data_IF_388432299124
#
_entry.id   IF_388432299124
#
_cell.length_a   1.000
_cell.length_b   1.000
_cell.length_c   1.000
_cell.angle_alpha   90.00
_cell.angle_beta   90.00
_cell.angle_gamma   90.00
#
_symmetry.space_group_name_H-M   'P 1'
#
loop_
_entity.id
_entity.type
_entity.pdbx_description
1 polymer ?
#
# COMPACT_ATOMS: atom_id res chain seq x y z
N UNK A 1 -11.76 -13.33 27.20
CA UNK A 1 -11.67 -12.06 27.10
C UNK A 1 -12.88 -11.28 27.18
N UNK A 2 -12.58 -10.34 28.09
CA UNK A 2 -14.09 -9.10 28.33
C UNK A 2 -13.23 -8.07 27.34
N UNK A 3 -14.73 -7.33 26.96
CA UNK A 3 -14.36 -6.41 25.96
C UNK A 3 -13.17 -4.67 26.02
N UNK A 4 -13.20 -4.85 27.34
CA UNK A 4 -12.30 -3.84 28.30
C UNK A 4 -10.81 -3.99 27.94
N UNK A 5 -10.40 -5.51 27.85
CA UNK A 5 -9.36 -6.00 27.65
C UNK A 5 -8.78 -5.73 26.09
N UNK A 6 -9.66 -5.81 25.24
CA UNK A 6 -9.38 -5.68 23.51
C UNK A 6 -9.25 -4.61 23.25
N UNK A 7 -9.94 -3.65 23.55
CA UNK A 7 -9.04 -2.05 23.41
C UNK A 7 -8.21 -1.66 24.31
N UNK A 8 -7.82 -2.29 25.07
CA UNK A 8 -6.56 -2.44 25.26
C UNK A 8 -5.34 -2.57 24.44
N UNK A 9 -5.57 -3.66 24.15
CA UNK A 9 -4.62 -4.39 23.27
C UNK A 9 -4.46 -3.75 21.97
N UNK A 10 -5.30 -3.56 21.35
CA UNK A 10 -5.43 -2.50 19.89
C UNK A 10 -4.94 -1.25 20.07
N UNK A 11 -5.53 -0.39 21.30
CA UNK A 11 -4.39 0.99 21.24
C UNK A 11 -2.46 0.79 21.73
N UNK A 12 -2.76 -0.29 22.12
CA UNK A 12 -1.40 -0.73 22.68
C UNK A 12 -0.38 -1.17 21.35
N UNK A 13 -1.54 -1.61 20.36
CA UNK A 13 -0.86 -1.99 19.17
C UNK A 13 -0.55 -0.73 18.31
N UNK A 14 -1.28 0.00 18.12
CA UNK A 14 -1.29 1.12 17.38
C UNK A 14 -0.48 2.75 17.68
N UNK A 15 -0.12 2.16 19.52
CA UNK A 15 1.00 3.21 19.72
C UNK A 15 2.30 2.81 19.88
N UNK A 16 2.34 1.33 19.60
CA UNK A 16 3.70 0.52 18.89
C UNK A 16 4.09 0.91 18.06
N UNK A 17 3.28 0.95 17.03
CA UNK A 17 3.40 1.19 15.59
C UNK A 17 3.76 2.19 15.37
N UNK A 18 3.19 3.96 16.02
CA UNK A 18 3.29 5.24 16.17
C UNK A 18 4.79 5.32 16.36
N UNK A 19 5.23 4.56 17.42
CA UNK A 19 6.35 4.60 18.27
C UNK A 19 7.61 4.06 17.81
N UNK A 20 7.47 3.15 16.91
CA UNK A 20 8.45 2.31 16.03
C UNK A 20 8.30 3.64 14.97
N UNK A 21 7.37 4.13 14.58
CA UNK A 21 7.87 4.58 13.37
C UNK A 21 8.21 7.04 13.89
N UNK A 22 8.30 6.57 14.97
CA UNK A 22 8.73 7.81 16.02
C UNK A 22 10.32 7.23 16.15
N UNK A 23 10.19 6.54 16.36
CA UNK A 23 12.12 5.90 16.90
C UNK A 23 12.59 5.79 15.61
N UNK A 24 12.13 5.28 14.55
CA UNK A 24 12.97 5.51 13.22
C UNK A 24 13.10 6.89 12.48
N UNK A 25 12.68 7.19 12.64
CA UNK A 25 12.41 8.79 12.43
C UNK A 25 13.90 9.64 13.42
N UNK A 26 13.61 9.00 14.35
CA UNK A 26 14.46 9.91 15.32
C UNK A 26 15.79 9.27 15.43
N UNK A 27 16.36 8.36 14.97
CA UNK A 27 17.10 7.28 14.84
C UNK A 27 17.96 7.87 13.30
N UNK A 28 17.40 8.18 12.49
CA UNK A 28 17.18 8.27 11.14
C UNK A 28 18.01 10.28 11.29
N UNK A 29 17.29 10.83 11.84
CA UNK A 29 17.92 12.23 12.29
C UNK A 29 19.26 12.17 13.13
N UNK A 30 19.42 11.14 14.34
CA UNK A 30 20.27 11.07 14.42
C UNK A 30 21.77 10.92 14.17
N UNK A 31 21.25 9.71 12.97
CA UNK A 31 22.50 9.14 11.78
C UNK A 31 22.32 10.29 11.27
N UNK A 32 22.15 11.05 10.68
CA UNK A 32 22.31 12.15 9.89
C UNK A 32 23.53 13.27 10.50
N UNK A 33 22.93 13.45 11.67
CA UNK A 33 23.61 14.71 12.81
C UNK A 33 24.84 14.20 12.92
N UNK A 34 25.05 12.64 13.28
CA UNK A 34 26.33 12.26 13.25
C UNK A 34 27.33 12.22 12.45
N UNK A 35 26.75 11.71 11.22
CA UNK A 35 27.54 11.73 9.74
C UNK A 35 27.62 13.02 9.07
N UNK A 36 26.97 14.38 9.84
CA UNK A 36 27.54 15.50 9.84
C UNK A 36 28.73 16.25 10.79
N UNK A 37 28.67 15.39 11.55
CA UNK A 37 29.64 15.82 12.61
C UNK A 37 31.10 15.34 13.02
N UNK A 38 31.00 13.74 12.22
CA UNK A 38 32.63 13.02 11.27
C UNK A 38 33.29 13.77 10.70
N UNK A 39 32.46 15.00 9.58
CA UNK A 39 33.34 15.53 8.77
C UNK A 39 33.75 16.68 9.07
N UNK A 40 34.15 17.08 10.05
CA UNK A 40 34.61 18.49 11.32
C UNK A 40 35.75 18.22 11.99
N UNK A 41 37.01 17.75 11.10
CA UNK A 41 37.95 17.70 11.95
C UNK A 41 39.76 17.04 11.48
N UNK A 42 39.89 17.84 10.93
CA UNK A 42 41.27 18.09 10.58
C UNK A 42 42.42 16.92 10.85
N UNK A 43 43.14 16.60 9.24
CA UNK A 43 44.66 16.54 9.31
C UNK A 43 45.03 16.86 7.91
N UNK A 44 46.20 17.81 8.36
CA UNK A 44 46.67 18.08 6.77
C UNK A 44 48.11 17.02 6.49
N UNK A 45 47.98 16.97 5.34
CA UNK A 45 49.16 16.14 4.42
C UNK A 45 49.05 16.53 3.06
N UNK A 46 50.10 17.21 2.92
CA UNK A 46 50.22 17.71 1.38
C UNK A 46 50.92 17.01 0.52
N UNK A 47 49.86 15.85 -0.67
CA UNK A 47 50.04 15.47 -1.53
C UNK A 47 49.18 15.73 -2.81
N UNK A 48 49.72 16.17 -4.05
CA UNK A 48 49.37 16.28 -5.26
C UNK A 48 48.13 15.61 -6.08
N UNK A 49 46.78 16.22 -5.67
CA UNK A 49 45.62 15.91 -6.76
C UNK A 49 45.01 16.55 -7.65
N UNK A 50 44.62 16.29 -8.61
CA UNK A 50 44.34 16.86 -9.57
C UNK A 50 42.44 17.74 -8.98
N UNK A 51 42.49 18.47 -9.64
CA UNK A 51 41.18 19.51 -9.62
C UNK A 51 39.93 18.67 -9.26
N UNK A 52 40.20 18.28 -7.94
CA UNK A 52 38.17 17.66 -7.63
C UNK A 52 37.12 18.57 -7.81
N UNK A 53 36.19 18.22 -8.80
CA UNK A 53 34.95 19.19 -9.31
C UNK A 53 34.63 19.60 -8.30
N UNK A 54 34.20 20.49 -7.89
CA UNK A 54 33.76 21.53 -6.83
C UNK A 54 32.36 20.86 -6.44
N UNK A 55 31.89 20.29 -5.33
CA UNK A 55 30.99 19.72 -4.61
C UNK A 55 30.12 21.72 -4.76
N UNK A 56 29.34 22.15 -5.50
CA UNK A 56 28.53 23.04 -5.38
C UNK A 56 27.76 22.90 -4.58
N UNK A 57 27.97 23.71 -2.74
CA UNK A 57 27.16 23.58 -1.82
C UNK A 57 26.32 24.76 -2.39
N UNK A 58 24.91 24.33 -2.95
CA UNK A 58 24.05 24.91 -2.90
C UNK A 58 23.26 25.39 -1.97
N UNK A 59 23.97 26.65 -1.72
CA UNK A 59 23.13 27.56 -0.61
C UNK A 59 21.98 28.18 -1.07
N UNK A 60 21.32 27.68 -2.51
CA UNK A 60 20.46 28.37 -3.67
C UNK A 60 19.03 28.47 -2.66
N UNK A 61 18.23 29.28 -2.69
CA UNK A 61 16.88 29.68 -2.13
C UNK A 61 16.20 28.95 -2.39
N UNK A 62 15.07 27.94 -1.76
CA UNK A 62 14.58 26.96 -2.21
C UNK A 62 13.35 27.68 -3.02
N UNK A 63 13.16 27.13 -4.40
CA UNK A 63 12.45 27.77 -5.36
C UNK A 63 10.85 26.37 -5.54
N UNK A 64 10.00 26.60 -5.35
CA UNK A 64 8.77 25.42 -5.16
C UNK A 64 8.70 25.15 -6.60
N UNK A 65 8.47 24.14 -7.03
CA UNK A 65 8.51 23.37 -8.28
C UNK A 65 7.09 24.15 -9.21
N UNK A 66 7.26 24.32 -10.30
CA UNK A 66 5.87 24.96 -10.87
C UNK A 66 5.21 23.84 -11.44
N UNK A 67 3.82 24.29 -12.35
CA UNK A 67 3.48 23.61 -13.39
C UNK A 67 2.61 22.00 -13.03
N UNK A 68 2.80 21.36 -13.50
CA UNK A 68 1.56 19.86 -13.73
C UNK A 68 2.99 18.61 -13.15
N UNK A 69 2.34 18.25 -11.98
CA UNK A 69 3.22 17.09 -11.35
C UNK A 69 4.05 16.21 -11.91
N UNK A 70 2.45 15.85 -12.83
CA UNK A 70 2.92 14.44 -13.39
C UNK A 70 3.74 14.90 -14.50
N UNK A 71 3.81 15.58 -15.55
CA UNK A 71 4.47 16.16 -16.64
C UNK A 71 6.21 16.34 -15.96
N UNK A 72 6.07 17.34 -14.60
CA UNK A 72 7.41 17.23 -14.10
C UNK A 72 8.11 15.87 -14.02
N UNK A 73 7.12 14.87 -13.21
CA UNK A 73 7.61 14.02 -12.76
C UNK A 73 8.27 13.12 -13.92
N UNK A 74 7.51 12.91 -15.06
CA UNK A 74 7.65 12.04 -16.50
C UNK A 74 8.76 12.63 -17.14
N UNK A 75 9.60 14.43 -16.91
CA UNK A 75 10.30 14.80 -17.19
C UNK A 75 11.47 14.19 -16.77
N UNK A 76 11.62 14.08 -15.79
CA UNK A 76 12.98 13.59 -14.49
C UNK A 76 13.03 11.85 -14.84
N UNK A 77 12.33 11.33 -15.75
CA UNK A 77 12.67 9.76 -15.65
C UNK A 77 13.62 8.93 -15.91
N UNK A 78 14.85 9.79 -16.25
CA UNK A 78 16.48 9.97 -16.34
C UNK A 78 17.36 10.25 -15.37
N UNK A 79 16.97 11.34 -14.54
CA UNK A 79 17.25 11.87 -13.42
C UNK A 79 17.98 10.83 -12.78
N UNK A 80 19.15 11.60 -11.10
CA UNK A 80 19.77 10.91 -10.69
C UNK A 80 17.99 10.76 -9.71
N UNK A 81 17.83 9.36 -8.85
CA UNK A 81 15.87 9.10 -7.80
C UNK A 81 16.37 10.30 -6.90
N UNK A 82 17.34 11.05 -6.46
CA UNK A 82 17.26 11.71 -5.46
C UNK A 82 16.06 13.29 -5.86
N UNK A 83 16.83 13.71 -7.45
CA UNK A 83 15.53 14.61 -7.58
C UNK A 83 14.29 14.24 -7.86
N UNK A 84 13.64 12.95 -8.28
CA UNK A 84 12.55 12.48 -8.28
C UNK A 84 11.71 12.42 -6.96
N UNK A 85 12.44 12.39 -5.97
CA UNK A 85 12.10 12.22 -4.13
C UNK A 85 12.07 13.68 -4.27
N UNK A 86 12.79 14.75 -4.36
CA UNK A 86 12.67 16.26 -3.92
C UNK A 86 11.41 16.75 -4.96
N UNK A 87 11.14 16.22 -6.34
CA UNK A 87 9.95 16.41 -6.78
C UNK A 87 8.59 15.97 -6.24
N UNK A 88 8.60 15.01 -5.74
CA UNK A 88 7.18 14.07 -5.30
C UNK A 88 7.37 14.85 -3.38
N UNK A 89 8.17 15.32 -3.19
CA UNK A 89 8.41 16.31 -1.52
C UNK A 89 7.92 17.03 -1.90
N UNK A 90 8.06 18.06 -2.82
CA UNK A 90 8.04 19.71 -2.98
C UNK A 90 6.58 19.62 -3.48
N UNK A 91 6.19 18.52 -4.52
CA UNK A 91 4.92 19.12 -4.57
C UNK A 91 3.41 18.72 -3.80
N UNK A 92 4.19 17.22 -3.25
CA UNK A 92 3.31 17.17 -1.86
C UNK A 92 3.12 18.16 -0.78
N UNK A 93 4.17 18.74 -0.36
CA UNK A 93 4.44 20.07 0.18
C UNK A 93 3.61 21.04 0.08
N UNK A 94 2.95 21.64 -1.08
CA UNK A 94 2.51 21.89 -1.90
C UNK A 94 0.69 22.05 -2.14
N UNK A 95 0.80 20.83 -1.92
CA UNK A 95 -1.03 19.98 -2.03
C UNK A 95 -1.09 20.37 -3.19
N UNK A 96 -0.73 20.14 -4.35
CA UNK A 96 -1.57 19.93 -5.62
C UNK A 96 -2.35 19.25 -5.87
N UNK A 97 -3.46 19.69 -6.39
CA UNK A 97 -4.71 18.30 -6.44
C UNK A 97 -4.45 17.47 -8.02
N UNK A 98 -3.58 17.51 -8.20
CA UNK A 98 -2.54 16.16 -9.16
C UNK A 98 -1.69 15.41 -8.82
N UNK A 99 -1.32 15.40 -7.19
CA UNK A 99 -0.40 14.57 -6.48
C UNK A 99 -1.00 13.13 -6.36
N UNK A 100 -2.13 12.89 -6.58
CA UNK A 100 -2.73 11.22 -6.66
C UNK A 100 -2.02 11.03 -7.67
N UNK A 101 -2.23 11.36 -9.60
CA UNK A 101 -1.79 10.86 -10.39
C UNK A 101 -0.47 11.41 -10.79
N UNK A 102 0.32 11.83 -9.94
CA UNK A 102 1.46 12.15 -9.94
C UNK A 102 2.49 10.90 -9.31
N UNK A 103 1.74 10.52 -7.82
CA UNK A 103 2.47 8.86 -6.97
C UNK A 103 1.53 8.05 -8.04
N UNK A 104 0.99 7.99 -8.28
CA UNK A 104 -0.08 6.79 -9.19
C UNK A 104 1.62 6.65 -10.62
N UNK A 105 1.69 7.63 -11.22
CA UNK A 105 2.58 7.99 -11.81
C UNK A 105 3.94 7.19 -11.48
N UNK A 106 4.48 7.49 -10.41
CA UNK A 106 5.76 7.24 -9.79
C UNK A 106 5.83 5.95 -8.98
N UNK A 107 4.56 5.08 -9.40
CA UNK A 107 4.46 3.58 -8.71
C UNK A 107 5.04 2.59 -10.16
N UNK A 108 5.42 3.59 -11.20
CA UNK A 108 6.28 2.86 -12.36
C UNK A 108 7.63 3.36 -12.30
N UNK A 109 7.95 3.67 -11.51
CA UNK A 109 9.55 4.20 -11.02
C UNK A 109 10.76 3.41 -11.34
N UNK A 110 11.82 3.05 -12.23
CA UNK A 110 12.75 1.89 -12.05
C UNK A 110 13.30 1.54 -10.77
N UNK A 111 13.17 2.74 -9.92
CA UNK A 111 13.77 2.54 -8.65
C UNK A 111 12.70 1.83 -7.29
N UNK A 112 12.84 0.68 -6.80
CA UNK A 112 11.63 0.08 -6.10
C UNK A 112 11.77 0.99 -4.89
N UNK A 113 12.64 1.77 -4.13
CA UNK A 113 12.72 3.17 -3.05
C UNK A 113 11.51 4.10 -3.47
N UNK A 114 11.76 4.62 -4.52
CA UNK A 114 10.83 5.43 -5.20
C UNK A 114 9.11 5.42 -5.41
N UNK A 115 9.11 3.76 -5.65
CA UNK A 115 7.77 3.64 -5.93
C UNK A 115 7.31 3.26 -4.00
N UNK A 116 7.76 2.66 -3.39
CA UNK A 116 7.07 2.57 -1.85
C UNK A 116 7.78 4.05 -1.25
N UNK A 117 8.14 5.32 -1.91
CA UNK A 117 8.18 6.06 -1.15
C UNK A 117 6.50 6.77 -1.87
N UNK A 118 6.51 6.67 -2.52
CA UNK A 118 5.45 7.27 -3.69
C UNK A 118 4.41 6.70 -2.79
N UNK A 119 4.05 5.67 -2.43
CA UNK A 119 2.84 4.82 -1.34
C UNK A 119 3.05 5.38 -0.24
N UNK A 120 3.89 5.72 0.41
CA UNK A 120 3.76 6.30 1.95
C UNK A 120 3.70 7.36 1.55
N UNK A 121 3.92 8.46 0.69
CA UNK A 121 3.67 10.00 0.43
C UNK A 121 2.10 10.09 0.18
N UNK A 122 1.29 9.01 -0.09
CA UNK A 122 -0.26 8.81 -0.20
C UNK A 122 -0.58 9.10 1.10
N UNK A 123 -0.11 8.83 2.57
CA UNK A 123 -0.30 9.06 3.70
C UNK A 123 -0.76 10.39 3.64
N UNK A 124 -0.46 11.39 3.19
CA UNK A 124 -0.64 12.95 3.06
C UNK A 124 -1.95 13.44 2.67
N UNK A 125 -2.16 12.97 2.08
CA UNK A 125 -3.41 13.13 1.05
C UNK A 125 -5.05 12.65 1.80
N UNK A 126 -6.01 13.14 0.94
CA UNK A 126 -7.42 12.46 1.85
C UNK A 126 -7.65 11.13 1.32
N UNK A 127 -8.38 10.48 2.30
CA UNK A 127 -8.74 9.05 2.48
C UNK A 127 -9.03 8.09 1.04
N UNK A 128 -10.01 9.29 0.28
CA UNK A 128 -10.30 9.06 -1.08
C UNK A 128 -9.39 9.51 -2.45
N UNK A 129 -8.37 9.88 -1.95
CA UNK A 129 -7.51 10.16 -3.23
C UNK A 129 -6.37 9.02 -2.56
N UNK A 130 -5.57 9.04 -1.51
CA UNK A 130 -5.20 7.95 -1.11
C UNK A 130 -5.31 6.71 -1.54
N UNK A 131 -6.81 5.98 -1.83
CA UNK A 131 -7.31 5.09 -2.12
C UNK A 131 -6.98 4.55 -3.23
N UNK A 132 -7.04 5.63 -4.25
CA UNK A 132 -6.81 5.90 -5.49
C UNK A 132 -5.30 5.45 -5.71
N UNK A 133 -4.33 5.74 -5.40
CA UNK A 133 -3.01 5.37 -5.28
C UNK A 133 -2.60 4.05 -4.67
N UNK A 134 -3.54 3.92 -3.69
CA UNK A 134 -2.91 2.33 -2.71
C UNK A 134 -3.36 0.96 -3.92
N UNK A 135 -5.28 1.76 -4.63
CA UNK A 135 -5.13 0.67 -5.13
C UNK A 135 -4.75 0.46 -6.64
N UNK A 136 -4.06 1.37 -6.80
CA UNK A 136 -2.72 1.19 -8.22
C UNK A 136 -1.54 0.68 -7.91
N UNK A 137 -1.62 0.72 -6.26
CA UNK A 137 0.12 -0.01 -5.85
C UNK A 137 -0.58 -1.46 -5.42
N UNK A 138 -1.75 -1.74 -4.83
CA UNK A 138 -2.06 -3.33 -4.99
C UNK A 138 -1.82 -4.13 -6.06
N UNK A 139 -1.75 -3.66 -7.13
CA UNK A 139 -1.04 -4.93 -8.48
C UNK A 139 0.16 -4.43 -9.26
N UNK A 140 0.85 -3.93 -8.38
CA UNK A 140 2.41 -3.34 -8.58
C UNK A 140 3.20 -4.56 -8.73
N UNK A 141 4.72 -4.36 -9.61
CA UNK A 141 5.07 -6.06 -9.77
C UNK A 141 6.23 -6.10 -8.54
N UNK A 142 6.57 -4.93 -8.00
CA UNK A 142 7.10 -5.06 -6.54
C UNK A 142 6.62 -4.76 -5.25
N UNK A 143 6.89 -6.68 -5.22
CA UNK A 143 5.89 -6.71 -3.60
C UNK A 143 6.53 -5.80 -2.25
N UNK A 144 7.73 -5.35 -2.50
CA UNK A 144 7.72 -3.86 -1.59
C UNK A 144 6.57 -2.73 -1.09
N UNK A 145 6.78 -2.61 -2.43
CA UNK A 145 5.12 -1.37 -2.66
C UNK A 145 3.79 -1.89 -2.52
N UNK A 146 3.64 -3.63 -2.70
CA UNK A 146 2.07 -3.94 -2.41
C UNK A 146 2.33 -4.19 -1.05
N UNK A 147 3.11 -4.79 -0.16
CA UNK A 147 3.39 -4.69 1.12
C UNK A 147 2.94 -3.27 1.94
N UNK A 148 3.72 -2.16 1.42
CA UNK A 148 3.54 -0.92 1.89
C UNK A 148 1.67 -1.04 1.62
N UNK A 149 1.35 -1.20 0.64
CA UNK A 149 -0.06 -0.75 0.34
C UNK A 149 -1.31 -1.34 1.37
N UNK A 150 -0.71 -2.94 1.70
CA UNK A 150 -1.58 -3.37 2.71
C UNK A 150 -1.41 -2.82 3.92
N UNK A 151 -0.04 -2.25 4.41
CA UNK A 151 0.14 -2.00 5.33
C UNK A 151 -0.82 -0.17 5.92
N UNK A 152 -0.46 0.35 4.56
CA UNK A 152 -1.06 1.62 4.80
C UNK A 152 -2.48 1.64 4.48
N UNK A 153 -2.95 0.66 3.87
CA UNK A 153 -4.98 0.37 3.92
C UNK A 153 -5.42 -0.50 4.61
N UNK A 154 -4.86 -0.65 6.04
CA UNK A 154 -4.96 -1.69 7.46
C UNK A 154 -5.95 -0.98 7.60
N UNK A 155 -5.88 0.28 8.42
CA UNK A 155 -7.03 1.09 8.51
C UNK A 155 -7.60 2.08 8.43
N UNK A 156 -7.62 1.60 6.96
CA UNK A 156 -8.98 2.49 6.42
C UNK A 156 -10.73 1.67 6.40
N UNK A 157 -11.20 2.65 6.43
CA UNK A 157 -12.60 1.90 6.17
C UNK A 157 -13.12 0.50 5.21
N UNK A 158 -13.92 -0.51 5.59
CA UNK A 158 -13.90 -1.52 4.50
C UNK A 158 -14.37 -1.42 3.19
N UNK A 159 -14.78 -0.55 2.87
CA UNK A 159 -14.99 0.24 1.29
C UNK A 159 -14.25 0.41 0.54
N UNK A 160 -13.31 1.28 1.17
CA UNK A 160 -12.03 1.75 0.44
C UNK A 160 -10.99 0.52 0.32
N UNK A 161 -10.75 -0.51 1.57
CA UNK A 161 -10.22 -1.61 1.08
C UNK A 161 -10.78 -2.56 -0.37
N UNK A 162 -12.20 -2.38 -0.04
CA UNK A 162 -13.20 -3.51 -1.24
C UNK A 162 -12.07 -2.99 -2.35
N UNK A 163 -11.75 -1.31 -2.66
CA UNK A 163 -11.05 -0.93 -3.59
C UNK A 163 -10.15 -1.31 -4.18
N UNK A 164 -8.98 -1.03 -2.85
CA UNK A 164 -7.73 -1.85 -2.88
C UNK A 164 -7.40 -3.48 -3.20
N UNK A 165 -8.40 -3.68 -2.54
CA UNK A 165 -7.91 -5.47 -3.02
C UNK A 165 -8.43 -6.05 -4.79
N UNK A 166 -10.06 -5.46 -4.74
CA UNK A 166 -10.24 -5.19 -6.15
C UNK A 166 -9.12 -5.29 -7.11
N UNK A 167 -8.78 -4.27 -7.09
CA UNK A 167 -7.06 -4.08 -7.66
C UNK A 167 -6.38 -4.87 -8.10
N UNK A 168 -6.02 -5.57 -6.46
CA UNK A 168 -4.95 -6.42 -6.60
C UNK A 168 -5.43 -7.69 -7.06
N UNK A 169 -7.11 -8.21 -7.47
CA UNK A 169 -7.74 -9.61 -7.65
C UNK A 169 -7.99 -9.42 -9.38
N UNK A 170 -7.74 -8.41 -9.50
CA UNK A 170 -8.36 -8.17 -10.88
C UNK A 170 -6.99 -7.52 -12.16
N UNK A 171 -6.37 -7.27 -11.56
CA UNK A 171 -4.81 -7.25 -11.98
C UNK A 171 -3.68 -7.77 -11.97
N UNK A 172 -3.43 -7.91 -10.74
CA UNK A 172 -2.46 -8.56 -10.10
C UNK A 172 -1.82 -9.85 -10.40
N UNK A 173 -0.92 -9.80 -10.57
CA UNK A 173 -0.06 -11.53 -10.97
C UNK A 173 -0.65 -12.75 -10.01
N UNK A 174 -0.09 -13.51 -10.16
CA UNK A 174 -0.28 -14.90 -9.29
C UNK A 174 -0.04 -14.85 -7.71
N UNK A 175 1.04 -14.09 -7.98
CA UNK A 175 1.58 -13.51 -6.57
C UNK A 175 0.74 -12.63 -5.44
N UNK A 176 0.47 -11.78 -6.14
CA UNK A 176 -0.15 -10.69 -6.00
C UNK A 176 -1.99 -11.23 -5.38
N UNK A 177 -2.36 -12.07 -6.43
CA UNK A 177 -3.46 -12.73 -6.14
C UNK A 177 -3.74 -13.42 -4.62
N UNK A 178 -2.23 -14.68 -4.18
CA UNK A 178 -2.47 -14.79 -3.27
C UNK A 178 -2.32 -13.88 -1.76
N UNK A 179 -1.25 -13.19 -2.26
CA UNK A 179 -1.20 -12.02 -1.06
C UNK A 179 -2.55 -11.47 -0.61
N UNK A 180 -3.38 -10.87 -1.99
CA UNK A 180 -4.54 -10.45 -1.25
C UNK A 180 -5.73 -11.37 -0.69
N UNK A 181 -5.78 -12.46 -1.02
CA UNK A 181 -6.46 -13.48 -0.25
C UNK A 181 -5.89 -13.88 1.25
N UNK A 182 -4.73 -13.92 0.84
CA UNK A 182 -3.89 -13.90 2.61
C UNK A 182 -4.92 -12.95 3.68
N UNK A 183 -4.54 -11.45 3.12
CA UNK A 183 -4.67 -10.26 3.81
C UNK A 183 -6.27 -10.21 3.87
N UNK A 184 -7.17 -10.41 2.71
CA UNK A 184 -8.51 -10.69 3.31
C UNK A 184 -9.12 -11.59 4.05
N UNK A 185 -7.88 -12.59 4.29
CA UNK A 185 -8.39 -14.16 5.30
C UNK A 185 -8.19 -13.61 6.37
N UNK A 186 -7.13 -12.74 7.22
CA UNK A 186 -7.13 -11.99 8.10
C UNK A 186 -8.17 -11.57 8.78
N UNK A 187 -8.85 -10.40 7.74
CA UNK A 187 -9.99 -9.76 8.32
C UNK A 187 -11.58 -10.15 7.22
N UNK A 188 -11.99 -11.11 7.39
CA UNK A 188 -12.96 -11.74 6.62
C UNK A 188 -14.18 -11.16 6.48
N UNK A 189 -14.47 -9.68 5.99
CA UNK A 189 -15.86 -9.24 6.33
C UNK A 189 -16.56 -9.27 5.09
N UNK A 190 -17.84 -9.62 5.17
CA UNK A 190 -19.11 -9.21 3.92
C UNK A 190 -18.68 -8.80 2.92
N UNK A 191 -18.56 -7.20 2.91
CA UNK A 191 -18.01 -6.63 1.80
C UNK A 191 -16.70 -7.26 0.72
N UNK A 192 -15.81 -7.56 1.58
CA UNK A 192 -14.49 -8.58 0.98
C UNK A 192 -15.27 -9.54 0.30
N UNK A 193 -16.37 -10.30 1.19
CA UNK A 193 -17.05 -11.67 0.29
C UNK A 193 -17.73 -10.95 -0.90
N UNK A 194 -18.93 -10.29 -0.82
CA UNK A 194 -19.43 -10.17 -2.28
C UNK A 194 -18.64 -8.87 -3.14
N UNK A 195 -17.63 -8.66 -2.99
CA UNK A 195 -16.71 -8.12 -3.99
C UNK A 195 -16.00 -9.23 -4.68
N UNK A 196 -15.68 -9.91 -4.04
CA UNK A 196 -14.99 -11.36 -4.66
C UNK A 196 -16.19 -11.93 -6.02
N UNK A 197 -17.26 -12.39 -5.15
CA UNK A 197 -18.52 -12.81 -6.23
C UNK A 197 -19.22 -11.80 -7.09
N UNK A 198 -18.85 -10.42 -7.18
CA UNK A 198 -18.98 -9.44 -7.95
C UNK A 198 -18.47 -9.45 -9.15
N UNK A 199 -16.90 -10.05 -8.66
CA UNK A 199 -15.89 -9.84 -9.07
C UNK A 199 -16.12 -11.07 -10.56
N UNK A 200 -16.16 -12.23 -9.71
CA UNK A 200 -16.55 -13.53 -10.83
C UNK A 200 -17.58 -13.61 -11.67
N UNK A 201 -18.59 -12.74 -10.88
CA UNK A 201 -19.90 -13.15 -11.80
C UNK A 201 -19.82 -11.44 -12.95
N UNK A 202 -18.92 -10.65 -13.23
CA UNK A 202 -19.08 -10.11 -13.90
C UNK A 202 -17.50 -9.84 -15.20
N UNK A 203 -17.26 -11.50 -15.31
CA UNK A 203 -15.80 -11.14 -15.88
C UNK A 203 -14.64 -10.64 -15.51
N UNK A 204 -14.98 -9.77 -14.15
CA UNK A 204 -13.74 -8.73 -14.05
C UNK A 204 -12.56 -9.72 -13.98
N UNK A 205 -12.43 -11.44 -13.82
CA UNK A 205 -11.67 -12.35 -13.64
C UNK A 205 -10.92 -12.97 -14.84
N UNK A 206 -9.57 -12.80 -14.80
CA UNK A 206 -9.47 -14.06 -16.09
C UNK A 206 -10.20 -15.30 -15.48
N UNK A 207 -10.45 -15.85 -16.84
CA UNK A 207 -11.08 -17.30 -17.14
C UNK A 207 -10.34 -18.15 -16.01
N UNK A 208 -9.02 -18.37 -16.30
CA UNK A 208 -8.10 -19.41 -15.76
C UNK A 208 -8.05 -19.27 -13.83
N UNK A 209 -8.59 -18.23 -13.75
CA UNK A 209 -8.69 -17.76 -11.98
C UNK A 209 -9.98 -18.23 -11.37
N UNK A 210 -10.96 -18.60 -12.40
CA UNK A 210 -12.31 -18.23 -11.43
C UNK A 210 -12.41 -19.79 -10.75
N UNK A 211 -12.03 -20.76 -11.13
CA UNK A 211 -12.28 -21.47 -10.14
C UNK A 211 -11.28 -21.64 -8.58
N UNK A 212 -10.09 -20.72 -8.65
CA UNK A 212 -9.24 -20.36 -7.49
C UNK A 212 -10.32 -19.80 -6.66
N UNK A 213 -10.63 -18.60 -7.31
CA UNK A 213 -11.67 -17.44 -6.65
C UNK A 213 -13.12 -18.21 -6.24
N UNK A 214 -13.45 -19.08 -6.71
CA UNK A 214 -14.55 -19.50 -6.31
C UNK A 214 -14.12 -20.71 -5.21
N UNK A 215 -13.02 -21.20 -4.88
CA UNK A 215 -12.21 -22.26 -4.01
C UNK A 215 -12.18 -21.26 -3.20
N UNK A 216 -11.96 -20.21 -2.65
CA UNK A 216 -11.31 -19.22 -1.77
C UNK A 216 -12.78 -18.76 -1.26
N UNK A 217 -13.59 -18.04 -2.46
CA UNK A 217 -14.89 -17.94 -1.17
C UNK A 217 -15.45 -18.87 -0.49
N UNK A 218 -15.70 -20.64 -1.36
CA UNK A 218 -16.16 -21.62 -0.19
C UNK A 218 -15.66 -21.70 0.69
N UNK A 219 -13.98 -21.74 0.84
CA UNK A 219 -13.28 -21.98 1.69
C UNK A 219 -13.78 -20.94 3.18
N UNK A 220 -13.52 -19.70 2.57
CA UNK A 220 -14.43 -18.48 3.30
C UNK A 220 -15.90 -18.82 4.12
N UNK A 221 -16.74 -19.51 3.48
CA UNK A 221 -17.75 -20.22 4.01
C UNK A 221 -17.34 -21.53 4.59
N UNK A 222 -17.07 -22.25 4.66
CA UNK A 222 -16.81 -23.80 5.52
C UNK A 222 -16.79 -23.42 7.37
N UNK A 223 -15.99 -21.94 7.78
CA UNK A 223 -15.51 -22.25 9.32
C UNK A 223 -17.03 -22.00 9.96
N UNK A 224 -17.69 -21.63 9.35
CA UNK A 224 -19.25 -20.96 10.65
C UNK A 224 -19.80 -22.08 10.50
N UNK A 225 -19.93 -23.30 10.86
CA UNK A 225 -20.18 -24.57 11.09
C UNK A 225 -21.89 -25.04 10.63
N UNK A 226 -22.33 -24.15 9.49
CA UNK A 226 -23.23 -24.68 8.61
C UNK A 226 -22.75 -25.89 7.16
N UNK A 227 -24.01 -26.59 6.99
CA UNK A 227 -24.16 -26.59 6.09
C UNK A 227 -23.87 -25.96 5.01
N UNK A 228 -22.58 -25.59 4.29
CA UNK A 228 -22.28 -24.62 2.89
C UNK A 228 -22.09 -25.98 1.91
N UNK A 229 -23.18 -26.05 0.93
CA UNK A 229 -23.36 -26.65 -0.26
C UNK A 229 -21.68 -26.31 -1.36
N UNK A 230 -20.81 -27.56 -2.00
CA UNK A 230 -20.20 -27.62 -2.83
C UNK A 230 -21.08 -26.73 -4.36
N UNK A 231 -20.20 -25.72 -4.52
CA UNK A 231 -20.99 -24.82 -5.52
C UNK A 231 -19.94 -25.41 -7.08
N UNK A 232 -20.58 -25.68 -8.00
CA UNK A 232 -19.72 -25.65 -9.13
C UNK A 232 -18.88 -24.60 -9.61
N UNK A 233 -20.54 -23.66 -9.76
CA UNK A 233 -19.98 -22.12 -10.28
C UNK A 233 -20.06 -20.94 -9.83
N UNK A 234 -19.72 -19.78 -9.77
CA UNK A 234 -19.74 -18.55 -9.73
C UNK A 234 -21.87 -18.13 -9.44
N UNK A 235 -21.70 -18.29 -10.24
CA UNK A 235 -23.63 -18.65 -10.47
C UNK A 235 -24.30 -19.56 -9.46
N UNK A 236 -24.12 -20.34 -9.25
CA UNK A 236 -24.55 -21.09 -7.97
C UNK A 236 -24.26 -20.85 -6.74
N UNK A 237 -23.07 -20.01 -6.46
CA UNK A 237 -22.55 -19.62 -5.13
C UNK A 237 -23.27 -18.53 -5.18
N UNK A 238 -23.92 -17.52 -5.88
CA UNK A 238 -24.47 -16.36 -5.90
C UNK A 238 -25.77 -16.43 -5.54
N UNK A 239 -26.44 -17.19 -6.04
CA UNK A 239 -27.73 -17.54 -5.67
C UNK A 239 -28.14 -18.23 -4.50
N UNK A 240 -27.56 -18.95 -3.94
CA UNK A 240 -27.54 -19.50 -2.75
C UNK A 240 -27.19 -18.67 -1.73
N UNK A 241 -26.37 -17.86 -2.00
CA UNK A 241 -26.03 -16.17 -1.34
C UNK A 241 -26.48 -15.33 -1.18
N UNK A 242 -27.64 -14.96 -2.05
CA UNK A 242 -28.58 -14.47 -2.33
C UNK A 242 -29.64 -14.96 -1.15
N UNK A 243 -30.35 -15.89 -0.86
CA UNK A 243 -30.77 -16.48 -0.38
C UNK A 243 -30.57 -16.19 1.73
N UNK A 244 -29.22 -16.23 1.57
CA UNK A 244 -28.60 -16.96 2.90
C UNK A 244 -27.30 -15.60 4.05
N UNK A 245 -27.20 -14.30 2.71
CA UNK A 245 -26.89 -13.77 3.37
C UNK A 245 -26.88 -12.90 5.01
N UNK A 246 -28.10 -12.83 5.03
CA UNK A 246 -29.06 -12.60 6.41
C UNK A 246 -28.27 -13.25 7.41
N UNK A 247 -27.38 -14.43 7.33
CA UNK A 247 -27.34 -15.57 8.02
C UNK A 247 -25.19 -15.63 7.72
N UNK A 248 -24.98 -14.00 7.71
CA UNK A 248 -23.69 -14.31 7.22
C UNK A 248 -22.25 -14.85 8.32
N UNK A 249 -22.75 -14.09 9.15
CA UNK A 249 -21.87 -14.00 10.71
C UNK A 249 -22.22 -15.81 11.31
N UNK A 250 -23.24 -16.69 10.86
CA UNK A 250 -23.14 -17.67 10.97
C UNK A 250 -22.37 -19.26 10.13
N UNK A 251 -22.06 -18.11 8.87
CA UNK A 251 -21.01 -19.25 8.08
C UNK A 251 -19.96 -18.32 8.43
N UNK A 252 -19.25 -17.46 8.73
CA UNK A 252 -17.78 -16.88 8.64
C UNK A 252 -17.10 -16.70 9.99
N UNK A 253 -18.22 -17.12 10.88
CA UNK A 253 -17.20 -16.84 12.00
C UNK A 253 -16.37 -18.54 12.27
N UNK A 254 -15.13 -17.79 11.90
CA UNK A 254 -14.01 -18.78 12.28
C UNK A 254 -14.07 -18.37 13.82
N UNK A 255 -14.73 -20.13 13.93
CA UNK A 255 -14.56 -20.12 15.80
C UNK A 255 -12.91 -19.87 16.12
N UNK A 256 -12.31 -20.04 15.82
CA UNK A 256 -10.46 -19.88 15.80
C UNK A 256 -9.92 -18.73 16.09
N UNK A 257 -10.02 -18.19 16.82
CA UNK A 257 -9.18 -17.13 17.92
C UNK A 257 -8.04 -17.83 18.17
#
# INVERSE_FOLDING_TARGET
MTPGLRLLLITGIVLTALGITIYFLHEAEENRIAKLKDGAGTEVTTLNRPPSEEKKENTGKWVPPEGDPVLRYRDLKNAPAQERYDLISNFMALGHERNPAMLIEALKDPVSDLRVFAIESASALTEEEATAVLAAAASNDDPDAREMAWSIAAPYPMEDRVAIYSEGLTKGNEQTLAEVFDEMGTTPEMPLFEMMLFNAMNNKIPEARRMRFLQEMQDWLVPGGGEVPQFATPEELLNWWKKNRENYDEFMLRVDQ
#
